data_IF_458271128724
#
_entry.id   IF_458271128724
#
_cell.length_a   1.000
_cell.length_b   1.000
_cell.length_c   1.000
_cell.angle_alpha   90.00
_cell.angle_beta   90.00
_cell.angle_gamma   90.00
#
_symmetry.space_group_name_H-M   'P 1'
#
loop_
_entity.id
_entity.type
_entity.pdbx_description
1 polymer ?
#
# COMPACT_ATOMS: atom_id res chain seq x y z
N UNK A 1 10.28 -2.71 -7.42
CA UNK A 1 9.99 -1.51 -7.70
C UNK A 1 8.77 -0.75 -6.94
N UNK A 2 9.29 0.01 -6.27
CA UNK A 2 8.62 0.87 -4.89
C UNK A 2 8.35 2.59 -5.36
N UNK A 3 7.20 2.75 -4.86
CA UNK A 3 6.83 4.37 -5.18
C UNK A 3 7.02 4.96 -4.18
N UNK A 4 7.37 6.65 -4.77
CA UNK A 4 8.31 7.57 -3.77
C UNK A 4 7.64 7.65 -2.63
N UNK A 5 6.39 7.66 -2.34
CA UNK A 5 5.80 7.39 -1.22
C UNK A 5 6.31 6.48 -0.36
N UNK A 6 6.88 5.40 -0.21
CA UNK A 6 7.64 4.33 0.37
C UNK A 6 8.84 4.97 0.88
N UNK A 7 9.30 5.88 0.38
CA UNK A 7 11.01 6.62 0.21
C UNK A 7 10.68 7.52 1.60
N UNK A 8 10.17 7.94 1.58
CA UNK A 8 9.42 9.22 2.79
C UNK A 8 8.84 8.45 4.04
N UNK A 9 8.43 7.18 3.78
CA UNK A 9 7.85 6.58 5.16
C UNK A 9 8.77 6.35 6.44
N UNK A 10 9.67 6.59 6.14
CA UNK A 10 11.28 6.35 7.15
C UNK A 10 10.82 7.81 7.79
N UNK A 11 10.11 9.03 7.59
CA UNK A 11 10.26 10.19 7.86
C UNK A 11 8.70 10.17 8.22
N UNK A 12 7.78 9.92 7.67
CA UNK A 12 6.19 10.30 8.54
C UNK A 12 5.80 9.71 9.49
N UNK A 13 6.19 8.47 9.51
CA UNK A 13 5.48 7.29 10.10
C UNK A 13 6.98 6.96 11.77
N UNK A 14 6.55 6.70 12.84
CA UNK A 14 6.88 6.19 13.55
C UNK A 14 6.79 5.11 13.85
N UNK A 15 6.53 4.08 12.56
CA UNK A 15 6.53 2.77 12.37
C UNK A 15 7.22 1.96 11.62
N UNK A 16 7.42 0.69 12.09
CA UNK A 16 8.24 -0.80 11.53
C UNK A 16 8.39 -0.99 9.49
N UNK A 17 7.32 -0.20 9.21
CA UNK A 17 7.38 -0.33 7.83
C UNK A 17 9.28 -0.93 6.69
N UNK A 18 9.48 0.34 7.19
CA UNK A 18 10.81 0.18 6.40
C UNK A 18 11.67 -1.28 6.81
N UNK A 19 11.67 -2.15 7.84
CA UNK A 19 12.16 -2.68 8.49
C UNK A 19 11.54 -4.06 8.30
N UNK A 20 10.43 -4.25 7.75
CA UNK A 20 9.28 -5.31 7.56
C UNK A 20 9.77 -5.40 5.62
N UNK A 21 10.16 -4.54 5.13
CA UNK A 21 9.86 -4.31 3.32
C UNK A 21 10.97 -5.26 3.26
N UNK A 22 10.91 -6.23 2.13
CA UNK A 22 11.98 -6.77 1.23
C UNK A 22 12.11 -5.89 -0.36
N UNK A 23 13.06 -4.84 -0.25
CA UNK A 23 13.63 -4.04 -0.90
C UNK A 23 13.40 -4.92 -2.67
N UNK A 24 13.69 -6.10 -2.36
CA UNK A 24 14.60 -7.11 -3.37
C UNK A 24 13.15 -7.73 -4.28
N UNK A 25 12.37 -7.26 -3.63
CA UNK A 25 11.08 -8.04 -4.29
C UNK A 25 10.02 -6.77 -4.72
N UNK A 26 8.96 -7.03 -5.60
CA UNK A 26 8.44 -6.06 -6.10
C UNK A 26 7.07 -5.23 -4.97
N UNK A 27 7.09 -4.33 -5.08
CA UNK A 27 5.39 -3.69 -4.11
C UNK A 27 4.49 -4.47 -3.95
N UNK A 28 3.77 -5.34 -5.34
CA UNK A 28 2.87 -5.87 -4.96
C UNK A 28 3.45 -7.54 -4.93
N UNK A 29 4.02 -7.87 -4.32
CA UNK A 29 4.62 -9.40 -4.07
C UNK A 29 3.72 -9.78 -2.86
N UNK A 30 3.82 -11.16 -2.79
CA UNK A 30 2.78 -11.62 -1.61
C UNK A 30 3.84 -11.31 0.09
N UNK A 31 5.01 -11.36 -0.34
CA UNK A 31 6.06 -10.58 0.89
C UNK A 31 6.13 -9.33 1.30
N UNK A 32 5.57 -8.27 0.16
CA UNK A 32 5.34 -7.04 0.65
C UNK A 32 4.19 -6.67 1.00
N UNK A 33 2.64 -7.48 0.80
CA UNK A 33 1.41 -7.25 0.39
C UNK A 33 1.18 -6.60 1.75
N UNK A 34 1.87 -7.56 2.92
CA UNK A 34 1.48 -6.86 4.14
C UNK A 34 1.92 -5.43 4.23
N UNK A 35 3.25 -5.40 4.33
CA UNK A 35 3.76 -3.58 4.42
C UNK A 35 2.53 -2.82 3.78
N UNK A 36 2.41 -2.81 2.36
CA UNK A 36 1.14 -2.13 1.49
C UNK A 36 -0.08 -2.31 2.04
N UNK A 37 -0.42 -2.84 2.99
CA UNK A 37 -1.58 -3.09 3.18
C UNK A 37 -1.79 -1.98 4.42
N UNK A 38 -1.10 -1.34 4.67
CA UNK A 38 -1.28 -0.66 6.20
C UNK A 38 -2.03 0.34 5.63
N UNK A 39 -2.25 1.07 6.07
CA UNK A 39 -3.36 2.58 6.28
C UNK A 39 -2.28 3.64 6.96
N UNK A 40 -1.63 4.77 6.10
CA UNK A 40 -1.36 5.35 6.41
C UNK A 40 -1.78 7.21 6.96
N UNK A 41 -2.21 7.32 8.32
CA UNK A 41 -2.94 8.74 8.21
C UNK A 41 -2.36 9.84 7.27
N UNK A 42 -1.40 9.46 7.34
CA UNK A 42 -0.56 10.79 6.72
C UNK A 42 -0.66 10.74 5.02
N UNK A 43 -1.58 9.78 4.68
CA UNK A 43 -1.68 9.29 3.22
C UNK A 43 -2.86 9.73 2.81
N UNK A 44 -3.59 10.23 3.77
CA UNK A 44 -5.20 10.63 3.60
C UNK A 44 -5.85 11.52 4.22
N UNK A 45 -6.91 11.82 3.86
CA UNK A 45 -8.02 12.99 4.40
C UNK A 45 -8.23 12.46 5.90
N UNK A 46 -8.35 13.04 6.97
CA UNK A 46 -9.39 12.11 8.21
C UNK A 46 -10.49 11.99 8.17
N UNK A 47 -11.45 13.24 7.32
CA UNK A 47 -12.38 13.00 7.14
C UNK A 47 -12.82 11.96 6.38
N UNK A 48 -11.69 11.42 5.63
CA UNK A 48 -12.43 10.33 3.79
C UNK A 48 -11.39 9.27 4.38
N UNK A 49 -12.66 7.83 4.81
CA UNK A 49 -12.38 6.76 4.74
C UNK A 49 -11.81 5.84 3.55
N UNK A 50 -11.76 5.93 2.73
CA UNK A 50 -11.72 5.35 1.12
C UNK A 50 -11.30 3.31 1.43
N UNK A 51 -11.28 2.98 2.44
CA UNK A 51 -11.10 1.84 3.09
C UNK A 51 -9.53 1.07 1.93
N UNK A 52 -9.54 0.27 1.22
CA UNK A 52 -8.71 -0.76 0.60
C UNK A 52 -8.65 -0.93 -0.92
N UNK A 53 -8.01 -1.14 -1.73
CA UNK A 53 -8.48 -1.59 -2.52
C UNK A 53 -8.57 -3.13 -2.86
N UNK A 54 -9.97 -3.99 -3.37
CA UNK A 54 -9.47 -4.90 -3.95
C UNK A 54 -8.58 -6.34 -4.01
N UNK A 55 -7.17 -6.06 -3.69
CA UNK A 55 -6.61 -6.61 -3.24
C UNK A 55 -5.62 -6.29 -1.98
N UNK A 56 -6.37 -5.49 -0.91
CA UNK A 56 -6.19 -5.49 0.73
C UNK A 56 -5.06 -4.17 1.21
N UNK A 57 -4.15 -3.93 -0.34
CA UNK A 57 -3.46 -2.64 0.10
C UNK A 57 -4.35 -1.06 0.37
N UNK A 58 -3.57 -0.58 1.27
CA UNK A 58 -3.83 0.78 1.42
C UNK A 58 -3.77 2.08 0.53
N UNK A 59 -4.73 2.67 0.81
CA UNK A 59 -5.38 3.80 -0.28
C UNK A 59 -4.09 5.20 0.12
N UNK A 60 -3.79 5.88 -0.75
CA UNK A 60 -2.99 7.58 -0.93
C UNK A 60 -4.06 8.15 -1.72
N UNK A 61 -4.21 9.35 -1.27
CA UNK A 61 -5.29 10.56 -1.90
C UNK A 61 -4.00 11.70 -2.57
N UNK A 62 -2.95 11.78 -2.37
CA UNK A 62 -1.89 12.20 -2.89
C UNK A 62 -1.17 11.62 -4.11
N UNK A 63 -1.07 12.52 -5.36
CA UNK A 63 -0.41 12.55 -6.45
C UNK A 63 1.19 12.91 -6.81
N UNK A 64 2.07 12.91 -7.09
CA UNK A 64 3.39 13.19 -7.13
C UNK A 64 3.39 14.01 -8.22
N UNK A 65 4.15 15.27 -8.68
CA UNK A 65 4.52 15.82 -9.92
C UNK A 65 5.69 14.99 -10.38
N UNK A 66 4.94 14.77 -11.85
CA UNK A 66 6.09 13.86 -12.80
C UNK A 66 6.99 14.26 -13.22
N UNK A 67 7.02 15.55 -12.95
CA UNK A 67 8.61 15.88 -13.80
C UNK A 67 9.90 15.84 -12.55
N UNK A 68 9.34 15.80 -11.44
CA UNK A 68 10.24 14.99 -9.94
C UNK A 68 10.14 14.13 -9.42
N UNK A 69 9.02 12.93 -9.52
CA UNK A 69 8.54 12.06 -9.01
C UNK A 69 8.78 10.74 -9.98
N UNK A 70 8.91 10.70 -11.00
CA UNK A 70 8.82 9.89 -11.84
C UNK A 70 9.70 8.45 -11.83
N UNK A 71 9.14 7.44 -12.36
CA UNK A 71 10.29 5.80 -12.37
C UNK A 71 11.69 6.36 -12.64
N UNK A 72 12.44 5.38 -11.77
CA UNK A 72 13.93 5.62 -12.00
C UNK A 72 14.66 6.83 -12.22
N UNK A 73 14.28 8.07 -11.02
CA UNK A 73 14.58 9.47 -11.43
C UNK A 73 15.01 10.07 -9.82
N UNK A 74 16.04 10.99 -9.91
CA UNK A 74 16.28 11.73 -8.74
C UNK A 74 16.94 12.97 -9.33
N UNK A 75 15.95 13.35 -9.06
CA UNK A 75 16.00 15.18 -9.33
C UNK A 75 16.47 16.16 -8.03
N UNK A 76 18.02 16.50 -8.72
CA UNK A 76 18.59 17.12 -7.51
C UNK A 76 17.63 18.83 -7.58
N UNK A 77 18.45 19.44 -6.50
CA UNK A 77 17.87 20.73 -6.13
C UNK A 77 18.16 21.45 -7.17
N UNK A 78 19.14 21.69 -7.28
CA UNK A 78 19.77 22.73 -8.25
C UNK A 78 19.32 22.34 -9.64
N UNK A 79 18.30 21.09 -10.05
CA UNK A 79 17.61 21.30 -11.72
C UNK A 79 16.43 21.70 -11.30
N UNK A 80 16.25 22.13 -10.08
CA UNK A 80 14.56 23.24 -10.05
C UNK A 80 15.20 24.09 -10.52
N UNK A 81 15.52 24.72 -11.74
CA UNK A 81 15.84 25.91 -12.17
C UNK A 81 14.92 27.32 -12.09
N UNK A 82 13.57 26.97 -11.63
CA UNK A 82 12.84 27.92 -11.18
C UNK A 82 12.33 28.16 -9.32
N UNK A 83 13.37 28.00 -8.96
CA UNK A 83 13.11 27.43 -7.30
C UNK A 83 12.38 26.63 -7.09
N UNK A 84 13.16 26.10 -5.81
CA UNK A 84 11.67 25.03 -5.15
C UNK A 84 10.29 26.14 -4.56
N UNK A 85 10.00 26.89 -3.97
CA UNK A 85 8.84 27.73 -3.68
C UNK A 85 8.11 28.13 -5.23
N UNK A 86 8.48 27.99 -5.83
CA UNK A 86 7.90 28.08 -7.03
C UNK A 86 7.53 26.46 -7.80
N UNK A 87 7.78 25.66 -7.45
CA UNK A 87 7.37 24.31 -7.93
C UNK A 87 6.89 23.15 -7.26
N UNK A 88 5.53 22.97 -7.29
CA UNK A 88 5.08 21.94 -6.88
C UNK A 88 5.37 20.50 -6.81
N UNK A 89 5.27 19.84 -5.82
CA UNK A 89 6.00 18.25 -5.48
C UNK A 89 4.55 17.31 -5.49
N UNK A 90 3.70 17.84 -4.75
CA UNK A 90 2.12 16.42 -5.01
C UNK A 90 1.05 17.32 -4.64
N UNK A 91 -0.06 16.71 -4.98
CA UNK A 91 -1.18 17.61 -4.96
C UNK A 91 -2.05 16.10 -3.85
N UNK A 92 -3.17 17.12 -3.77
CA UNK A 92 -4.53 16.34 -3.71
C UNK A 92 -4.98 15.23 -4.81
N UNK A 93 -5.24 14.33 -5.14
CA UNK A 93 -5.94 13.71 -6.32
C UNK A 93 -7.51 13.84 -5.93
N UNK A 94 -8.51 14.29 -7.32
CA UNK A 94 -9.45 14.05 -6.69
C UNK A 94 -10.35 13.08 -7.15
N UNK A 95 -9.59 11.74 -7.23
CA UNK A 95 -10.54 10.44 -7.73
C UNK A 95 -8.91 9.69 -8.48
N UNK A 96 -9.95 8.17 -8.87
CA UNK A 96 -8.97 7.41 -9.51
C UNK A 96 -7.43 6.82 -8.34
N UNK A 97 -7.99 6.99 -6.92
CA UNK A 97 -7.10 6.93 -6.01
C UNK A 97 -6.04 5.49 -6.68
N UNK A 98 -4.92 5.86 -6.07
CA UNK A 98 -4.20 4.45 -6.04
C UNK A 98 -3.60 3.90 -4.69
N UNK A 99 -3.04 2.96 -4.49
CA UNK A 99 -2.85 2.15 -3.61
C UNK A 99 -1.05 3.36 -3.09
N UNK A 100 -0.89 3.62 -2.02
CA UNK A 100 -0.14 4.37 -1.68
C UNK A 100 1.40 4.07 -2.27
N UNK A 101 2.01 2.32 -1.87
CA UNK A 101 2.98 1.51 -2.65
C UNK A 101 2.81 1.65 -3.89
N UNK A 102 2.06 1.65 -4.94
CA UNK A 102 2.21 1.91 -6.34
C UNK A 102 3.29 2.59 -7.04
N UNK A 103 4.16 2.08 -7.45
CA UNK A 103 5.92 2.58 -8.02
C UNK A 103 4.96 3.57 -9.37
N UNK A 104 3.75 4.19 -9.80
CA UNK A 104 3.37 4.96 -11.01
C UNK A 104 2.50 6.43 -10.36
N UNK A 105 2.33 6.29 -8.78
CA UNK A 105 1.61 7.42 -8.66
C UNK A 105 1.99 8.44 -8.40
N UNK A 106 1.83 9.26 -9.59
CA UNK A 106 1.88 10.37 -10.34
C UNK A 106 0.74 11.11 -11.57
N UNK A 107 0.23 12.67 -11.89
CA UNK A 107 -0.40 12.52 -12.91
C UNK A 107 0.24 13.48 -12.84
N UNK A 108 -0.45 14.25 -14.45
CA UNK A 108 -0.56 15.65 -14.42
C UNK A 108 -1.34 16.55 -13.87
N UNK A 109 -0.95 17.62 -13.75
CA UNK A 109 -1.42 18.52 -12.93
C UNK A 109 -2.80 19.14 -13.70
N UNK A 110 -2.72 18.96 -15.03
CA UNK A 110 -3.83 19.77 -15.54
C UNK A 110 -4.24 21.35 -15.89
N UNK A 111 -4.98 21.90 -16.08
CA UNK A 111 -5.32 23.19 -16.34
C UNK A 111 -6.29 23.73 -15.78
N UNK A 112 -6.68 22.68 -14.75
CA UNK A 112 -8.54 23.35 -13.81
C UNK A 112 -8.33 21.85 -12.67
N UNK A 113 -8.46 22.56 -11.57
CA UNK A 113 -8.91 21.34 -10.17
C UNK A 113 -10.16 21.04 -10.07
N UNK A 114 -10.42 19.97 -9.70
CA UNK A 114 -11.90 19.53 -9.33
C UNK A 114 -12.91 19.23 -10.57
N UNK A 115 -11.58 19.28 -12.00
CA UNK A 115 -12.22 18.61 -12.96
C UNK A 115 -12.59 17.15 -13.17
N UNK A 116 -13.22 16.32 -12.50
CA UNK A 116 -12.98 15.07 -12.59
C UNK A 116 -12.18 14.19 -11.99
N UNK A 117 -12.27 12.48 -11.68
CA UNK A 117 -11.34 11.74 -11.51
C UNK A 117 -10.34 12.02 -11.37
N UNK A 118 -9.70 12.10 -12.62
CA UNK A 118 -8.17 12.20 -13.04
C UNK A 118 -7.32 13.46 -12.29
N UNK A 119 -7.98 14.72 -12.34
CA UNK A 119 -7.79 15.87 -11.59
C UNK A 119 -6.99 15.48 -10.57
N UNK A 120 -6.52 17.02 -9.75
CA UNK A 120 -5.92 17.33 -8.52
C UNK A 120 -7.36 17.84 -7.66
N UNK A 121 -7.51 18.00 -6.67
CA UNK A 121 -8.72 18.96 -6.01
C UNK A 121 -9.64 18.33 -4.84
N UNK A 122 -10.04 18.86 -4.10
CA UNK A 122 -11.04 18.09 -3.15
C UNK A 122 -12.39 18.85 -3.64
N UNK A 123 -13.48 18.52 -4.58
CA UNK A 123 -14.78 19.09 -5.10
C UNK A 123 -15.40 20.43 -3.60
N UNK A 124 -15.58 19.27 -2.73
CA UNK A 124 -16.51 19.51 -1.00
C UNK A 124 -15.42 21.14 -0.99
N UNK A 125 -14.41 21.49 -1.23
CA UNK A 125 -13.47 22.71 -0.73
C UNK A 125 -13.29 23.58 -1.77
N UNK A 126 -14.01 23.45 -3.08
CA UNK A 126 -13.61 24.24 -4.30
C UNK A 126 -12.68 24.68 -4.54
N UNK A 127 -11.52 23.71 -4.19
CA UNK A 127 -10.07 23.77 -4.47
C UNK A 127 -9.28 22.67 -4.05
N UNK A 128 -8.14 22.64 -3.85
CA UNK A 128 -7.53 21.60 -3.18
C UNK A 128 -5.75 22.18 -2.58
N UNK A 129 -4.96 21.38 -2.08
CA UNK A 129 -3.59 21.86 -2.13
C UNK A 129 -3.00 21.20 -2.56
N UNK A 130 -1.27 22.25 -3.04
CA UNK A 130 -0.39 21.56 -3.40
C UNK A 130 0.46 22.30 -2.37
N UNK A 131 1.14 20.58 -2.35
CA UNK A 131 2.20 20.54 -1.77
C UNK A 131 3.79 21.30 -2.52
N UNK A 132 4.40 22.29 -2.15
CA UNK A 132 5.53 22.89 -3.30
C UNK A 132 7.07 22.37 -2.83
N UNK A 133 8.66 22.23 -3.37
CA UNK A 133 9.28 21.94 -3.45
C UNK A 133 10.21 22.11 -2.16
N UNK A 134 9.48 23.39 -1.48
CA UNK A 134 10.26 23.74 -0.38
C UNK A 134 9.34 23.48 1.05
N UNK A 135 8.90 22.53 1.07
CA UNK A 135 7.53 22.37 2.31
C UNK A 135 6.68 23.10 2.36
N UNK A 136 6.41 24.23 1.64
CA UNK A 136 5.09 25.17 2.03
C UNK A 136 4.31 24.38 1.30
N UNK A 137 2.58 24.31 1.68
CA UNK A 137 1.39 23.98 1.65
C UNK A 137 0.44 24.90 1.15
N UNK A 138 -0.11 25.19 -0.17
CA UNK A 138 -1.09 26.04 -1.03
C UNK A 138 -2.19 25.57 -1.29
N UNK A 139 -2.96 26.41 -1.00
CA UNK A 139 -4.49 26.01 -1.60
C UNK A 139 -4.79 26.87 -2.59
N UNK A 140 -5.67 25.84 -4.09
CA UNK A 140 -5.50 26.56 -4.92
C UNK A 140 -6.99 26.44 -5.22
N UNK A 141 -7.40 27.57 -5.27
CA UNK A 141 -9.07 27.37 -5.51
C UNK A 141 -9.52 26.97 -7.41
N UNK A 142 -10.29 26.01 -7.22
CA UNK A 142 -10.87 25.49 -8.60
C UNK A 142 -11.62 26.90 -9.41
N UNK A 143 -11.68 27.79 -9.22
CA UNK A 143 -11.51 29.15 -10.01
C UNK A 143 -10.52 29.73 -10.17
N UNK A 144 -9.25 29.11 -9.91
CA UNK A 144 -7.81 29.74 -10.21
C UNK A 144 -7.55 30.23 -11.98
N UNK A 145 -6.75 30.94 -12.37
CA UNK A 145 -6.78 31.19 -13.13
C UNK A 145 -6.32 30.03 -14.17
N UNK A 146 -6.67 29.58 -15.08
CA UNK A 146 -5.32 27.95 -15.84
C UNK A 146 -4.47 28.12 -16.16
N UNK A 147 -4.09 29.27 -15.83
CA UNK A 147 -2.08 30.10 -16.54
C UNK A 147 -1.31 29.90 -15.02
N UNK A 148 -2.22 29.81 -13.83
CA UNK A 148 -1.20 29.46 -12.71
C UNK A 148 -1.00 28.21 -12.78
N UNK A 149 -1.88 26.96 -13.00
CA UNK A 149 -1.59 25.75 -13.48
C UNK A 149 -0.81 25.32 -14.27
N UNK A 150 -0.93 26.15 -15.43
CA UNK A 150 0.35 25.47 -16.52
C UNK A 150 1.44 26.20 -15.72
N UNK A 151 1.68 27.17 -15.72
CA UNK A 151 3.13 27.61 -15.15
C UNK A 151 3.81 26.77 -14.00
N UNK A 152 2.75 26.33 -13.43
CA UNK A 152 3.31 25.58 -12.43
C UNK A 152 3.77 23.77 -13.01
N UNK A 153 3.21 23.60 -14.05
CA UNK A 153 3.07 21.92 -15.14
C UNK A 153 4.08 21.94 -15.49
N UNK A 154 4.69 23.14 -16.24
CA UNK A 154 6.09 23.32 -17.22
C UNK A 154 7.17 24.16 -16.29
N UNK A 155 6.97 24.12 -14.79
CA UNK A 155 8.26 24.02 -14.32
C UNK A 155 9.24 23.67 -14.22
N UNK A 156 10.48 23.50 -14.89
CA UNK A 156 11.68 22.75 -14.63
C UNK A 156 11.96 22.03 -13.49
N UNK A 157 12.56 21.21 -13.40
CA UNK A 157 13.36 20.05 -14.60
C UNK A 157 11.72 19.78 -14.98
N UNK A 158 11.53 19.60 -17.11
CA UNK A 158 10.17 18.81 -17.29
C UNK A 158 10.71 17.73 -17.71
N UNK A 159 10.00 16.60 -17.62
CA UNK A 159 10.18 15.62 -18.38
C UNK A 159 9.70 15.02 -19.23
N UNK A 160 10.23 13.51 -20.04
CA UNK A 160 9.67 13.40 -21.23
C UNK A 160 8.20 12.61 -21.19
N UNK A 161 7.26 12.28 -22.38
CA UNK A 161 6.00 12.00 -22.30
C UNK A 161 6.70 10.21 -22.05
N UNK A 162 7.55 9.93 -22.23
CA UNK A 162 8.03 8.09 -21.76
C UNK A 162 8.43 8.40 -20.49
N UNK A 163 9.08 9.27 -20.09
CA UNK A 163 9.43 8.93 -18.66
C UNK A 163 8.42 9.52 -17.66
N UNK A 164 7.65 9.99 -18.04
CA UNK A 164 6.35 9.65 -17.03
C UNK A 164 4.91 9.07 -17.36
N UNK A 165 5.12 7.89 -18.73
CA UNK A 165 4.19 7.08 -19.01
C UNK A 165 4.18 6.87 -17.73
N UNK A 166 2.76 5.82 -17.54
CA UNK A 166 2.16 5.41 -16.66
C UNK A 166 1.29 3.99 -17.06
N UNK A 167 1.13 3.00 -16.57
CA UNK A 167 0.21 1.60 -16.96
C UNK A 167 -1.15 2.29 -17.35
N UNK A 168 -2.29 1.85 -18.20
CA UNK A 168 -3.46 2.45 -17.62
C UNK A 168 -3.82 0.84 -17.12
N UNK A 169 -3.59 1.50 -15.48
CA UNK A 169 -4.51 0.46 -14.62
C UNK A 169 -5.24 1.29 -13.60
N UNK A 170 -6.53 0.59 -13.15
CA UNK A 170 -7.54 0.95 -12.21
C UNK A 170 -7.63 0.55 -11.31
N UNK A 171 -8.01 1.00 -10.06
CA UNK A 171 -7.68 -0.17 -8.76
C UNK A 171 -9.21 0.35 -8.44
N UNK A 172 -10.06 -1.19 -8.06
CA UNK A 172 -11.34 -0.91 -7.45
C UNK A 172 -10.90 -0.84 -5.68
N UNK A 173 -11.82 -0.21 -5.54
CA UNK A 173 -11.59 0.79 -4.02
C UNK A 173 -12.96 0.14 -3.29
N UNK A 174 -13.08 0.21 -2.08
CA UNK A 174 -13.92 0.06 -1.08
C UNK A 174 -13.73 -0.52 0.43
N UNK A 175 -14.69 -0.96 1.30
CA UNK A 175 -14.35 -1.44 2.13
C UNK A 175 -14.35 -2.69 2.40
N UNK A 176 -12.94 -3.23 1.93
CA UNK A 176 -12.10 -4.20 2.25
C UNK A 176 -11.73 -4.62 3.73
N UNK A 177 -11.31 -5.74 3.74
CA UNK A 177 -10.91 -5.91 5.26
C UNK A 177 -9.68 -7.47 5.00
N UNK A 178 -8.59 -6.95 6.21
CA UNK A 178 -8.07 -8.23 6.50
C UNK A 178 -8.39 -8.93 7.63
N UNK A 179 -9.12 -9.66 7.60
CA UNK A 179 -9.49 -10.68 9.08
C UNK A 179 -7.90 -11.63 9.13
N UNK A 180 -7.40 -11.49 10.92
CA UNK A 180 -6.22 -12.31 11.23
C UNK A 180 -6.68 -13.18 12.12
N UNK A 181 -6.33 -14.57 11.54
CA UNK A 181 -6.62 -16.37 12.46
C UNK A 181 -5.53 -16.33 13.04
N UNK A 182 -5.30 -16.96 13.94
CA UNK A 182 -4.18 -16.96 14.40
C UNK A 182 -4.30 -18.96 14.55
N UNK A 183 -3.62 -19.94 13.65
CA UNK A 183 -3.53 -21.36 13.79
C UNK A 183 -3.23 -22.08 15.23
N UNK A 184 -3.70 -23.22 15.27
CA UNK A 184 -3.35 -23.76 16.30
C UNK A 184 -1.66 -24.44 16.61
N UNK A 185 -1.06 -24.25 17.22
CA UNK A 185 0.47 -24.05 17.13
C UNK A 185 0.77 -24.74 18.95
N UNK A 186 1.99 -25.15 19.19
CA UNK A 186 2.05 -25.42 20.58
C UNK A 186 2.35 -24.06 21.06
N UNK A 187 2.32 -23.58 22.47
CA UNK A 187 2.33 -22.28 22.43
C UNK A 187 3.96 -21.58 23.48
N UNK A 188 4.59 -23.01 23.98
CA UNK A 188 5.75 -23.16 23.97
C UNK A 188 6.93 -22.76 22.93
N UNK A 189 6.46 -23.24 21.97
CA UNK A 189 6.98 -23.13 20.20
C UNK A 189 7.75 -21.53 20.18
N UNK A 190 8.63 -21.46 19.32
CA UNK A 190 9.27 -20.17 19.26
C UNK A 190 8.83 -19.33 17.95
N UNK A 191 7.96 -20.07 17.37
CA UNK A 191 6.76 -19.59 16.31
C UNK A 191 5.10 -19.43 16.12
N UNK A 192 4.98 -18.86 15.82
CA UNK A 192 3.27 -18.15 16.37
C UNK A 192 3.05 -18.56 13.94
N UNK A 193 1.73 -19.17 14.29
CA UNK A 193 1.65 -19.37 12.68
C UNK A 193 -0.05 -18.85 12.60
N UNK A 194 0.03 -18.00 11.57
CA UNK A 194 -1.09 -17.09 11.17
C UNK A 194 -1.55 -17.27 9.80
N UNK A 195 -3.16 -17.04 9.04
CA UNK A 195 -3.53 -16.80 8.22
C UNK A 195 -4.15 -15.33 8.21
N UNK A 196 -3.93 -14.50 7.11
CA UNK A 196 -4.77 -12.89 6.64
C UNK A 196 -5.58 -13.54 5.70
N UNK A 197 -6.51 -13.40 5.78
CA UNK A 197 -7.82 -13.65 5.09
C UNK A 197 -8.31 -12.49 4.53
N UNK A 198 -8.17 -11.63 3.35
CA UNK A 198 -8.67 -10.57 2.44
C UNK A 198 -10.13 -10.92 2.74
N UNK A 199 -11.16 -10.05 2.62
CA UNK A 199 -12.63 -9.66 2.66
C UNK A 199 -12.97 -8.95 1.61
N UNK A 200 -13.98 -9.15 1.10
CA UNK A 200 -15.42 -7.90 0.22
C UNK A 200 -15.39 -7.22 0.93
N UNK A 201 -16.21 -6.42 1.24
CA UNK A 201 -17.73 -5.57 1.34
C UNK A 201 -18.77 -6.63 1.84
N UNK A 202 -19.01 -7.33 1.15
CA UNK A 202 -19.53 -8.19 1.38
C UNK A 202 -19.26 -9.25 2.32
N UNK A 203 -18.43 -9.53 3.12
CA UNK A 203 -17.85 -10.41 4.25
C UNK A 203 -17.14 -11.60 3.21
N UNK A 204 -17.16 -11.94 1.87
CA UNK A 204 -17.09 -13.10 1.69
C UNK A 204 -15.11 -12.80 1.62
N UNK A 205 -14.38 -14.37 1.31
CA UNK A 205 -12.76 -14.06 1.52
C UNK A 205 -12.40 -14.33 0.08
N UNK A 206 -11.51 -14.02 -0.59
CA UNK A 206 -11.01 -13.41 -1.76
C UNK A 206 -9.34 -13.71 -1.80
N UNK A 207 -8.62 -13.85 -0.68
CA UNK A 207 -7.51 -14.16 -0.64
C UNK A 207 -6.86 -15.13 0.34
N UNK A 208 -5.81 -15.93 0.87
CA UNK A 208 -5.87 -15.82 1.80
C UNK A 208 -3.80 -16.40 2.03
N UNK A 209 -3.32 -15.95 2.67
CA UNK A 209 -2.10 -15.33 3.33
C UNK A 209 -1.18 -16.31 4.05
N UNK A 210 -0.98 -17.08 4.21
CA UNK A 210 0.16 -18.17 5.27
C UNK A 210 1.23 -17.21 5.54
N UNK A 211 1.35 -16.69 7.27
CA UNK A 211 2.45 -16.44 7.48
C UNK A 211 3.03 -17.43 8.89
N UNK A 212 4.17 -17.13 9.66
CA UNK A 212 5.16 -17.68 10.09
C UNK A 212 5.42 -16.06 11.34
N UNK A 213 5.37 -15.86 12.75
CA UNK A 213 6.36 -15.00 12.76
C UNK A 213 7.26 -15.31 14.39
N UNK A 214 8.04 -14.74 14.63
CA UNK A 214 8.42 -15.19 16.19
C UNK A 214 7.77 -15.06 17.21
N UNK A 215 7.48 -16.11 18.22
CA UNK A 215 6.74 -15.55 19.28
C UNK A 215 7.61 -15.39 20.66
N UNK A 216 7.86 -13.16 20.78
CA UNK A 216 8.14 -13.15 22.03
C UNK A 216 8.07 -13.71 23.53
N UNK A 217 9.22 -13.85 23.94
CA UNK A 217 8.85 -13.95 25.15
C UNK A 217 8.02 -12.67 25.73
N UNK A 218 7.71 -13.05 27.20
CA UNK A 218 7.53 -11.58 28.29
C UNK A 218 8.61 -10.65 28.76
N UNK A 219 10.02 -10.85 28.62
CA UNK A 219 10.84 -10.26 28.99
C UNK A 219 11.39 -9.61 27.79
N UNK A 220 11.34 -10.32 26.31
CA UNK A 220 11.20 -9.66 24.72
C UNK A 220 10.60 -8.27 24.70
N UNK A 221 8.72 -8.52 25.09
CA UNK A 221 7.90 -7.54 25.18
C UNK A 221 8.54 -6.07 26.00
N UNK A 222 9.30 -6.67 27.01
CA UNK A 222 9.72 -5.11 27.96
C UNK A 222 10.55 -4.11 26.98
N UNK A 223 10.72 -4.61 25.85
CA UNK A 223 11.54 -3.69 25.10
C UNK A 223 11.03 -3.26 23.71
N UNK A 224 9.81 -2.47 24.02
CA UNK A 224 9.26 -2.06 22.37
C UNK A 224 10.45 -2.49 20.89
N UNK A 225 11.11 -1.27 21.05
CA UNK A 225 12.25 -1.30 20.01
C UNK A 225 13.01 -2.20 19.06
N UNK A 226 12.97 -3.56 19.92
CA UNK A 226 13.25 -4.92 19.97
C UNK A 226 12.45 -5.87 19.73
N UNK A 227 11.34 -5.73 19.52
CA UNK A 227 10.29 -6.91 19.13
C UNK A 227 9.03 -6.93 18.42
N UNK A 228 9.86 -6.29 17.08
CA UNK A 228 9.14 -5.82 16.42
C UNK A 228 9.06 -7.36 15.24
N UNK A 229 7.50 -7.76 15.06
CA UNK A 229 6.89 -8.89 14.94
C UNK A 229 6.71 -8.90 13.14
N UNK A 230 7.72 -9.17 12.91
CA UNK A 230 8.22 -9.85 11.18
C UNK A 230 7.58 -11.17 10.42
N UNK A 231 6.19 -11.09 9.51
CA UNK A 231 5.26 -11.94 9.75
C UNK A 231 6.09 -12.58 9.02
N UNK A 232 6.34 -13.40 8.30
CA UNK A 232 7.23 -14.06 7.60
C UNK A 232 6.28 -15.26 6.21
N UNK A 233 6.18 -14.39 5.14
CA UNK A 233 5.27 -14.44 4.51
C UNK A 233 5.62 -16.44 3.96
N UNK A 234 4.83 -17.46 4.16
CA UNK A 234 5.32 -18.84 3.63
C UNK A 234 4.26 -19.55 2.30
N UNK A 235 3.24 -18.48 2.28
CA UNK A 235 2.51 -19.26 0.98
C UNK A 235 0.98 -18.72 0.73
N UNK A 236 0.26 -18.61 -0.55
CA UNK A 236 -0.38 -17.60 -0.80
C UNK A 236 -1.52 -19.24 -1.25
N UNK A 237 -2.78 -18.98 -0.33
CA UNK A 237 -3.91 -20.06 -0.45
C UNK A 237 -4.99 -20.12 -1.34
N UNK A 238 -4.66 -20.15 -2.53
CA UNK A 238 -5.83 -20.25 -3.53
C UNK A 238 -6.43 -21.01 -3.76
N UNK A 239 -7.72 -21.40 -4.26
CA UNK A 239 -8.96 -22.37 -4.63
C UNK A 239 -8.52 -23.89 -4.90
N UNK A 240 -7.07 -23.60 -5.34
CA UNK A 240 -6.36 -25.35 -5.80
C UNK A 240 -5.55 -25.59 -5.33
N UNK A 241 -5.11 -25.11 -4.02
CA UNK A 241 -4.26 -25.21 -3.00
C UNK A 241 -4.26 -26.49 -1.96
N UNK A 242 -3.32 -27.51 -2.54
CA UNK A 242 -3.02 -28.70 -1.54
C UNK A 242 -2.77 -28.23 -0.13
N UNK A 243 -4.15 -27.98 0.76
CA UNK A 243 -3.95 -27.31 2.09
C UNK A 243 -2.76 -28.42 3.01
N UNK A 244 -2.97 -29.19 2.60
CA UNK A 244 -2.33 -30.07 4.13
C UNK A 244 -0.86 -30.55 3.97
N UNK A 245 -0.59 -30.58 2.46
CA UNK A 245 0.48 -30.50 1.82
C UNK A 245 1.03 -29.41 1.89
N UNK A 246 0.90 -27.96 1.51
CA UNK A 246 1.60 -27.22 1.67
C UNK A 246 2.21 -26.52 2.99
N UNK A 247 0.71 -27.14 4.34
CA UNK A 247 1.26 -26.53 5.51
C UNK A 247 2.56 -27.81 5.88
N UNK A 248 2.66 -28.28 5.25
CA UNK A 248 3.85 -29.96 6.00
C UNK A 248 5.28 -29.15 5.30
N UNK A 249 5.13 -28.57 4.29
CA UNK A 249 6.46 -28.10 3.31
C UNK A 249 6.72 -26.74 4.32
N UNK A 250 5.99 -26.69 5.75
CA UNK A 250 6.92 -25.77 6.30
C UNK A 250 7.04 -26.34 8.02
N UNK A 251 7.16 -25.74 9.14
CA UNK A 251 7.85 -26.06 10.23
C UNK A 251 6.36 -26.63 11.04
N UNK A 252 5.27 -25.85 10.70
CA UNK A 252 3.95 -26.22 11.41
C UNK A 252 3.73 -27.41 11.74
N UNK A 253 3.87 -28.26 11.16
CA UNK A 253 3.48 -29.86 11.22
C UNK A 253 4.38 -30.36 12.33
N UNK A 254 5.38 -29.67 12.46
CA UNK A 254 7.03 -30.08 13.87
C UNK A 254 6.36 -29.99 14.89
N UNK A 255 5.67 -28.19 15.01
CA UNK A 255 5.22 -27.40 16.37
C UNK A 255 3.49 -27.42 16.43
N UNK A 256 3.32 -28.96 16.07
CA UNK A 256 1.89 -28.79 16.03
C UNK A 256 1.80 -30.42 16.68
N UNK A 257 0.65 -30.74 17.39
CA UNK A 257 0.15 -32.32 17.46
C UNK A 257 -0.93 -32.58 16.34
N UNK A 258 -0.57 -33.65 16.01
CA UNK A 258 -1.65 -34.15 14.74
C UNK A 258 -2.99 -33.67 14.64
N UNK A 259 -3.41 -33.51 16.17
CA UNK A 259 -4.65 -33.08 16.10
C UNK A 259 -5.08 -31.73 15.71
N UNK A 260 -3.98 -30.45 16.51
CA UNK A 260 -3.57 -29.63 15.92
C UNK A 260 -3.72 -29.15 14.75
N UNK A 261 -2.94 -29.79 14.05
CA UNK A 261 -2.66 -29.39 12.54
C UNK A 261 -4.03 -30.05 11.53
N UNK A 262 -4.58 -31.26 11.86
CA UNK A 262 -5.81 -31.63 11.31
C UNK A 262 -6.96 -30.45 11.86
N UNK A 263 -6.96 -29.32 12.66
CA UNK A 263 -7.59 -28.66 13.00
C UNK A 263 -7.48 -27.27 12.07
N UNK A 264 -6.24 -27.42 12.14
CA UNK A 264 -5.87 -26.09 11.33
C UNK A 264 -6.29 -26.57 9.76
N UNK A 265 -5.63 -27.31 9.13
CA UNK A 265 -6.63 -27.87 8.03
C UNK A 265 -8.06 -27.48 7.46
N UNK A 266 -8.61 -28.23 8.30
CA UNK A 266 -10.39 -28.13 8.25
C UNK A 266 -10.43 -26.87 8.35
N UNK A 267 -10.25 -26.01 9.28
CA UNK A 267 -10.46 -24.73 8.94
C UNK A 267 -10.08 -23.66 7.81
N UNK A 268 -8.87 -23.84 7.49
CA UNK A 268 -8.47 -23.50 6.16
C UNK A 268 -9.63 -24.00 5.15
N UNK A 269 -9.93 -24.95 4.97
CA UNK A 269 -10.46 -25.92 4.31
C UNK A 269 -11.64 -25.33 3.95
N UNK A 270 -12.63 -25.13 5.18
CA UNK A 270 -13.83 -24.25 5.09
C UNK A 270 -13.86 -23.05 4.42
N UNK A 271 -12.53 -22.21 4.57
CA UNK A 271 -12.76 -20.76 4.19
C UNK A 271 -12.33 -20.76 2.34
N UNK A 272 -11.26 -21.62 2.03
CA UNK A 272 -10.94 -21.78 1.15
C UNK A 272 -12.15 -22.28 -0.34
N UNK A 273 -13.20 -23.00 0.22
CA UNK A 273 -14.30 -23.33 -0.46
C UNK A 273 -15.17 -21.27 -0.77
N UNK A 274 -14.96 -21.14 -0.13
CA UNK A 274 -15.44 -20.11 -0.04
C UNK A 274 -15.11 -18.65 -0.94
N UNK A 275 -13.75 -19.10 -1.81
CA UNK A 275 -12.88 -18.46 -2.36
C UNK A 275 -13.40 -18.07 -3.51
N UNK A 276 -13.26 -17.37 -4.44
CA UNK A 276 -13.65 -17.23 -5.66
C UNK A 276 -13.73 -18.25 -7.11
N UNK A 277 -14.19 -18.88 -8.21
CA UNK A 277 -13.47 -20.57 -8.48
C UNK A 277 -12.19 -20.40 -9.42
N UNK A 278 -11.57 -18.48 -9.57
CA UNK A 278 -10.77 -18.87 -10.68
C UNK A 278 -10.21 -17.30 -9.44
N UNK A 279 -8.63 -17.48 -9.79
CA UNK A 279 -7.67 -16.77 -9.05
C UNK A 279 -8.11 -15.41 -10.14
N UNK A 280 -7.94 -14.08 -9.50
CA UNK A 280 -8.54 -12.80 -10.07
C UNK A 280 -6.68 -12.52 -10.57
N UNK A 281 -6.71 -12.74 -11.65
CA UNK A 281 -5.56 -12.01 -12.69
C UNK A 281 -5.48 -10.91 -12.08
N UNK A 282 -4.28 -10.02 -12.37
CA UNK A 282 -3.96 -8.72 -11.90
C UNK A 282 -3.14 -8.34 -12.96
#
# INVERSE_FOLDING_TARGET
MHGWMMSITLFLSQNDLSVRLDYNQPWNSPHNAQVYAVSIPAFQIQEMDLGRTRNGYGITIYMGNPNLLHRNQTVRIREISKGTSHTWLAGEAAGNYQPWGYPFNWRSLGTKLCDGPNSFGQPAWGGGHLLRADGNVTFISDQASPRILQTLAKAPPVATPDQTAVPDRRFTIGSYSWKHIELQSDPQDKQQYMVRVLRSPAGRPLKIFFYATKRFTPEELEYPKLNIAVLRFKTHIGPQTEIASTLKDTTLAKETTPAQFQASVKLLQKIQQQLPRRETSH
#
